data_IF_259626465035
#
_entry.id   IF_259626465035
#
_cell.length_a   1.000
_cell.length_b   1.000
_cell.length_c   1.000
_cell.angle_alpha   90.00
_cell.angle_beta   90.00
_cell.angle_gamma   90.00
#
_symmetry.space_group_name_H-M   'P 1'
#
loop_
_entity.id
_entity.type
_entity.pdbx_description
1 polymer ?
#
# COMPACT_ATOMS: atom_id res chain seq x y z
N UNK A 1 4.80 9.26 -10.18
CA UNK A 1 6.30 9.39 -10.68
C UNK A 1 7.10 8.82 -9.74
N UNK A 2 8.31 8.00 -10.16
CA UNK A 2 9.15 7.77 -9.26
C UNK A 2 10.08 8.52 -9.61
N UNK A 3 10.93 8.85 -8.03
CA UNK A 3 11.84 9.84 -8.12
C UNK A 3 12.98 9.67 -7.44
N UNK A 4 13.96 9.63 -7.79
CA UNK A 4 15.28 9.38 -7.77
C UNK A 4 15.67 8.83 -6.26
N UNK A 5 16.43 8.34 -5.74
CA UNK A 5 16.64 7.80 -4.38
C UNK A 5 15.01 7.18 -3.21
N UNK A 6 13.88 7.27 -3.57
CA UNK A 6 13.16 6.30 -3.64
C UNK A 6 12.52 5.09 -3.75
N UNK A 7 12.62 4.36 -2.64
CA UNK A 7 12.07 2.53 -3.18
C UNK A 7 10.54 2.90 -3.02
N UNK A 8 10.22 2.23 -4.35
CA UNK A 8 8.53 1.91 -4.36
C UNK A 8 8.49 0.41 -4.40
N UNK A 9 7.60 0.00 -3.44
CA UNK A 9 7.00 -1.50 -3.22
C UNK A 9 6.00 -1.49 -3.63
N UNK A 10 5.19 -2.16 -4.33
CA UNK A 10 3.59 -2.72 -4.99
C UNK A 10 3.45 -3.99 -4.18
N UNK A 11 2.60 -3.86 -3.20
CA UNK A 11 1.85 -5.31 -2.51
C UNK A 11 0.11 -5.54 -2.58
N UNK A 12 0.15 -6.48 -2.96
CA UNK A 12 -1.19 -6.88 -3.08
C UNK A 12 -1.73 -8.12 -2.52
N UNK A 13 -2.81 -7.40 -1.64
CA UNK A 13 -3.75 -8.86 -0.77
C UNK A 13 -4.55 -9.11 -1.81
N UNK A 14 -4.51 -10.56 -1.99
CA UNK A 14 -5.43 -10.90 -3.14
C UNK A 14 -6.37 -11.90 -2.08
N UNK A 15 -6.53 -11.81 -0.88
CA UNK A 15 -7.74 -12.11 -0.25
C UNK A 15 -8.69 -11.39 -0.26
N UNK A 16 -10.09 -11.77 -1.06
CA UNK A 16 -11.27 -10.91 -1.21
C UNK A 16 -11.57 -10.48 0.41
N UNK A 17 -11.84 -11.34 1.56
CA UNK A 17 -12.14 -11.15 2.99
C UNK A 17 -11.23 -10.81 3.94
N UNK A 18 -9.99 -11.33 4.08
CA UNK A 18 -9.33 -11.09 5.02
C UNK A 18 -8.29 -9.88 4.75
N UNK A 19 -7.64 -9.03 5.90
CA UNK A 19 -6.37 -8.34 5.63
C UNK A 19 -5.23 -9.57 6.37
N UNK A 20 -4.27 -9.05 5.56
CA UNK A 20 -3.17 -9.60 5.42
C UNK A 20 -2.03 -9.01 6.49
N UNK A 21 -1.05 -8.81 7.19
CA UNK A 21 0.03 -8.78 8.01
C UNK A 21 1.47 -9.23 7.00
N UNK A 22 2.03 -8.01 6.62
CA UNK A 22 3.48 -8.52 5.97
C UNK A 22 5.07 -7.76 6.66
N UNK A 23 5.71 -8.81 6.86
CA UNK A 23 7.25 -8.49 7.43
C UNK A 23 7.80 -7.84 5.92
N UNK A 24 8.65 -7.03 5.98
CA UNK A 24 9.85 -7.06 5.23
C UNK A 24 11.04 -6.27 5.92
N UNK A 25 12.16 -7.73 5.50
CA UNK A 25 13.34 -6.80 6.05
C UNK A 25 13.98 -6.14 4.90
N UNK A 26 14.31 -4.87 5.38
CA UNK A 26 15.42 -3.68 4.43
C UNK A 26 16.42 -4.25 4.69
N UNK A 27 16.92 -4.46 3.53
CA UNK A 27 18.45 -4.44 3.74
C UNK A 27 19.28 -3.12 2.32
N UNK A 28 20.64 -2.87 3.58
CA UNK A 28 21.60 -1.84 2.09
C UNK A 28 21.28 -0.59 2.64
N UNK A 29 20.19 -0.11 3.08
CA UNK A 29 19.98 1.16 3.31
C UNK A 29 18.77 1.82 4.31
N UNK A 30 19.34 2.32 5.62
CA UNK A 30 18.45 2.95 6.43
C UNK A 30 17.51 3.81 5.36
N UNK A 31 16.19 3.99 6.37
CA UNK A 31 15.06 4.90 5.37
C UNK A 31 14.45 5.79 6.56
N UNK A 32 14.52 7.09 6.11
CA UNK A 32 13.86 7.89 7.20
C UNK A 32 12.66 8.02 7.42
N UNK A 33 11.65 7.59 6.66
CA UNK A 33 10.04 7.90 5.97
C UNK A 33 9.64 6.43 5.09
N UNK A 34 8.32 6.63 5.62
CA UNK A 34 7.51 5.65 4.89
C UNK A 34 6.41 6.59 4.51
N UNK A 35 5.93 6.29 3.02
CA UNK A 35 4.22 6.78 2.60
C UNK A 35 3.57 5.76 2.19
N UNK A 36 1.89 5.67 2.24
CA UNK A 36 1.16 4.85 1.46
C UNK A 36 0.49 4.78 0.84
N UNK A 37 -0.20 4.42 -0.46
CA UNK A 37 -1.12 4.89 -1.47
C UNK A 37 -1.76 3.78 -1.48
N UNK A 38 -2.79 3.57 -1.27
CA UNK A 38 -3.74 1.74 -1.47
C UNK A 38 -5.22 2.47 -2.59
N UNK A 39 -5.31 1.57 -3.51
CA UNK A 39 -6.71 1.23 -3.95
C UNK A 39 -7.36 0.27 -3.65
N UNK A 40 -8.65 -0.33 -3.09
CA UNK A 40 -9.51 -0.72 -2.16
C UNK A 40 -11.04 -0.58 -2.57
N UNK A 41 -12.07 -1.32 -1.85
CA UNK A 41 -13.10 -1.36 -2.40
C UNK A 41 -14.17 -2.23 -1.38
N UNK A 42 -15.26 -1.85 -0.77
CA UNK A 42 -16.17 -2.79 0.11
C UNK A 42 -16.32 -3.93 -0.25
N UNK A 43 -16.93 -4.16 -1.78
CA UNK A 43 -17.28 -5.19 -2.90
C UNK A 43 -15.94 -5.62 -3.34
N UNK A 44 -15.69 -7.06 -4.14
CA UNK A 44 -14.50 -7.49 -5.61
C UNK A 44 -15.07 -6.77 -6.23
N UNK A 45 -16.62 -7.28 -6.98
CA UNK A 45 -17.16 -6.35 -7.75
C UNK A 45 -17.45 -4.34 -8.60
N UNK A 46 -16.81 -4.01 -7.47
CA UNK A 46 -17.36 -2.34 -7.05
C UNK A 46 -16.19 -1.83 -8.63
N UNK A 47 -17.12 -1.03 -8.94
CA UNK A 47 -16.41 -0.20 -10.06
C UNK A 47 -16.67 0.85 -10.39
N UNK A 48 -16.10 2.03 -11.22
CA UNK A 48 -16.53 3.18 -11.27
C UNK A 48 -17.33 3.67 -12.41
N UNK A 49 -18.33 4.57 -12.34
CA UNK A 49 -19.25 5.16 -13.73
C UNK A 49 -19.22 5.88 -13.76
N UNK A 50 -19.68 6.72 -14.75
CA UNK A 50 -19.79 7.92 -15.65
C UNK A 50 -20.60 8.94 -14.34
N UNK A 51 -21.50 8.40 -14.00
CA UNK A 51 -22.39 9.11 -13.68
C UNK A 51 -22.40 9.12 -11.23
N UNK A 52 -21.81 8.05 -11.14
CA UNK A 52 -21.64 7.81 -9.79
C UNK A 52 -19.88 8.53 -9.37
N UNK A 53 -19.87 9.17 -7.85
CA UNK A 53 -18.78 9.46 -7.48
C UNK A 53 -18.06 7.64 -7.92
N UNK A 54 -16.65 7.93 -8.09
CA UNK A 54 -15.61 6.71 -8.09
C UNK A 54 -15.33 6.32 -6.89
N UNK A 55 -15.96 5.35 -6.50
CA UNK A 55 -15.56 4.07 -5.45
C UNK A 55 -14.18 3.51 -5.28
N UNK A 56 -13.76 3.22 -6.29
CA UNK A 56 -12.37 2.82 -6.44
C UNK A 56 -11.19 3.73 -6.95
N UNK A 57 -10.90 4.45 -6.40
CA UNK A 57 -9.88 5.08 -5.70
C UNK A 57 -8.72 5.13 -5.25
N UNK A 58 -7.44 6.23 -5.37
CA UNK A 58 -6.72 6.23 -4.60
C UNK A 58 -6.65 6.97 -3.87
N UNK A 59 -6.49 6.19 -1.87
CA UNK A 59 -6.41 6.71 -1.51
C UNK A 59 -4.84 6.90 -0.32
N UNK A 60 -5.10 7.71 0.80
CA UNK A 60 -3.58 7.88 1.44
C UNK A 60 -3.75 6.59 2.92
N UNK A 61 -2.54 5.93 2.11
CA UNK A 61 -2.92 4.60 3.54
C UNK A 61 -1.54 4.63 4.40
N UNK A 62 -1.70 5.08 5.33
CA UNK A 62 -0.94 5.47 6.56
C UNK A 62 -0.16 3.88 7.06
N UNK A 63 1.25 3.79 6.80
CA UNK A 63 2.41 3.00 6.78
C UNK A 63 3.46 4.01 7.67
N UNK A 64 3.58 2.86 8.65
CA UNK A 64 4.81 3.06 10.02
C UNK A 64 6.19 3.27 9.48
N UNK A 65 6.94 4.43 9.87
CA UNK A 65 8.36 4.36 9.40
C UNK A 65 9.22 2.75 9.78
N UNK A 66 10.17 2.64 8.53
CA UNK A 66 10.93 1.33 8.82
C UNK A 66 11.62 1.15 10.43
N UNK A 67 11.60 0.40 11.01
CA UNK A 67 12.72 0.33 12.18
C UNK A 67 13.27 -0.88 12.34
N UNK A 68 14.84 -0.65 12.58
CA UNK A 68 15.90 -1.53 13.02
C UNK A 68 15.70 -2.80 11.31
N UNK A 69 16.29 -2.16 10.46
CA UNK A 69 15.64 -2.67 9.39
C UNK A 69 14.54 -3.42 8.93
N UNK A 70 13.35 -3.12 9.39
CA UNK A 70 11.92 -3.74 9.04
C UNK A 70 11.01 -2.69 8.79
N UNK A 71 9.80 -3.06 7.80
CA UNK A 71 9.09 -3.02 7.62
C UNK A 71 7.36 -3.86 8.04
N UNK A 72 6.66 -3.45 8.75
CA UNK A 72 5.59 -4.41 8.86
C UNK A 72 4.58 -3.29 8.47
N UNK A 73 3.56 -3.76 7.37
CA UNK A 73 2.29 -3.93 6.79
C UNK A 73 1.50 -4.55 6.78
N UNK A 74 -0.06 -3.60 7.45
CA UNK A 74 -0.95 -4.73 7.36
C UNK A 74 -1.75 -3.92 6.01
N UNK A 75 -2.23 -5.16 4.92
CA UNK A 75 -2.53 -5.01 3.51
C UNK A 75 -4.26 -5.23 4.03
N UNK A 76 -5.22 -3.93 3.74
CA UNK A 76 -6.46 -4.73 3.44
C UNK A 76 -6.89 -5.46 2.56
N UNK A 77 -7.92 -6.08 2.74
CA UNK A 77 -8.54 -7.06 2.09
C UNK A 77 -8.80 -6.49 0.42
N UNK A 78 -8.54 -7.24 -0.26
CA UNK A 78 -9.08 -6.82 -1.99
C UNK A 78 -8.13 -5.92 -2.17
N UNK A 79 -7.37 -5.47 -2.31
CA UNK A 79 -5.92 -4.08 -2.43
C UNK A 79 -4.98 -4.28 -2.84
N UNK A 80 -4.72 -3.05 -3.03
CA UNK A 80 -3.43 -2.81 -4.08
C UNK A 80 -2.78 -1.63 -3.36
N UNK A 81 -1.40 -1.66 -2.87
CA UNK A 81 -0.81 -0.98 -1.62
C UNK A 81 0.69 -0.31 -2.44
N UNK A 82 0.88 0.86 -2.85
CA UNK A 82 1.65 1.07 -3.06
C UNK A 82 2.74 1.54 -1.82
N UNK A 83 3.81 1.61 -1.22
CA UNK A 83 4.52 2.10 -0.10
C UNK A 83 5.72 2.93 -0.75
N UNK A 84 6.18 3.84 -0.34
CA UNK A 84 7.77 4.51 -0.85
C UNK A 84 8.27 4.85 0.09
N UNK A 85 9.71 4.64 0.14
CA UNK A 85 10.87 4.33 1.28
C UNK A 85 11.76 5.59 0.86
N UNK A 86 11.66 6.73 1.52
CA UNK A 86 13.00 7.28 1.65
C UNK A 86 14.33 7.50 2.52
#
# INVERSE_FOLDING_TARGET
MVKAGVVSITLCNLNPEKAESIDLTLTGQEFASARGQVITSPNMNDYNHFVQDGKVTLKAFDVKKPKNGKLSVELPSKSVVLVQLK
#
